data_IF_965880392345
#
_entry.id   IF_965880392345
#
_cell.length_a   1.000
_cell.length_b   1.000
_cell.length_c   1.000
_cell.angle_alpha   90.00
_cell.angle_beta   90.00
_cell.angle_gamma   90.00
#
_symmetry.space_group_name_H-M   'P 1'
#
loop_
_entity.id
_entity.type
_entity.pdbx_description
1 polymer ?
#
# COMPACT_ATOMS: atom_id res chain seq x y z
N UNK A 1 -5.11 -10.96 5.71
CA UNK A 1 -4.13 -10.83 4.91
C UNK A 1 -3.83 -9.69 4.11
N UNK A 2 -2.48 -9.13 4.73
CA UNK A 2 -2.81 -7.54 4.46
C UNK A 2 -1.70 -7.60 2.56
N UNK A 3 -2.12 -6.69 1.77
CA UNK A 3 -1.47 -6.04 0.31
C UNK A 3 -0.29 -5.76 0.39
N UNK A 4 0.74 -5.35 -0.38
CA UNK A 4 1.74 -4.95 -0.50
C UNK A 4 1.55 -3.78 -1.38
N UNK A 5 2.62 -2.96 -2.51
CA UNK A 5 2.21 -2.56 -3.09
C UNK A 5 1.72 -3.13 -4.27
N UNK A 6 0.61 -2.77 -5.13
CA UNK A 6 -0.02 -2.54 -6.38
C UNK A 6 -1.01 -3.97 -6.00
N UNK A 7 -1.35 -3.60 -5.22
CA UNK A 7 -3.18 -4.40 -4.99
C UNK A 7 -4.22 -4.58 -6.30
N UNK A 8 -4.05 -4.59 -7.34
CA UNK A 8 -4.73 -4.61 -8.61
C UNK A 8 -6.35 -5.59 -8.40
N UNK A 9 -6.83 -6.06 -7.65
CA UNK A 9 -7.86 -6.65 -7.20
C UNK A 9 -8.71 -5.74 -6.59
N UNK A 10 -9.30 -5.20 -7.50
CA UNK A 10 -10.60 -4.86 -7.17
C UNK A 10 -11.96 -5.57 -6.59
N UNK A 11 -12.33 -5.21 -5.81
CA UNK A 11 -12.14 -4.31 -4.66
C UNK A 11 -13.58 -4.85 -3.62
N UNK A 12 -13.72 -4.62 -2.81
CA UNK A 12 -14.13 -5.19 -1.23
C UNK A 12 -15.72 -4.77 -1.27
N UNK A 13 -16.28 -3.53 -1.80
CA UNK A 13 -17.19 -3.14 -2.10
C UNK A 13 -18.42 -3.11 -3.77
N UNK A 14 -17.42 -4.19 -4.69
CA UNK A 14 -18.15 -4.50 -5.85
C UNK A 14 -18.38 -6.04 -5.86
N UNK A 15 -19.92 -6.32 -6.66
CA UNK A 15 -20.20 -7.49 -6.83
C UNK A 15 -20.02 -8.31 -7.91
N UNK A 16 -19.45 -9.61 -7.82
CA UNK A 16 -19.11 -9.99 -6.65
C UNK A 16 -17.73 -8.95 -6.07
N UNK A 17 -17.78 -9.50 -4.64
CA UNK A 17 -16.21 -8.84 -4.27
C UNK A 17 -15.11 -9.31 -4.65
N UNK A 18 -13.93 -8.50 -4.69
CA UNK A 18 -12.59 -8.50 -5.08
C UNK A 18 -12.44 -9.53 -6.39
N UNK A 19 -13.60 -9.47 -7.37
CA UNK A 19 -13.38 -10.09 -8.53
C UNK A 19 -12.72 -9.81 -9.64
N UNK A 20 -12.71 -8.70 -9.77
CA UNK A 20 -12.01 -7.95 -10.48
C UNK A 20 -10.49 -7.53 -11.08
N UNK A 21 -9.68 -8.25 -11.55
CA UNK A 21 -8.34 -8.18 -11.39
C UNK A 21 -8.01 -7.29 -12.86
N UNK A 22 -6.91 -5.89 -12.87
CA UNK A 22 -6.62 -5.13 -13.62
C UNK A 22 -5.76 -4.77 -13.21
N UNK A 23 -4.44 -4.72 -13.69
CA UNK A 23 -3.04 -4.43 -13.83
C UNK A 23 -2.95 -2.77 -14.02
N UNK A 24 -2.64 -1.88 -13.00
CA UNK A 24 -2.41 -0.60 -13.31
C UNK A 24 -3.50 -0.07 -12.67
N UNK A 25 -4.54 -0.50 -11.88
CA UNK A 25 -5.41 -0.31 -11.25
C UNK A 25 -5.48 -0.72 -10.08
N UNK A 26 -5.56 0.48 -9.08
CA UNK A 26 -5.28 -0.26 -7.58
C UNK A 26 -6.50 -0.48 -6.87
N UNK A 27 -7.04 -1.67 -6.51
CA UNK A 27 -8.38 -2.23 -6.29
C UNK A 27 -9.06 -1.35 -5.23
N UNK A 28 -8.16 -0.69 -4.26
CA UNK A 28 -8.23 0.24 -3.30
C UNK A 28 -8.16 1.24 -3.26
N UNK A 29 -8.88 2.63 -2.88
CA UNK A 29 -8.13 4.18 -3.43
C UNK A 29 -7.18 4.17 -2.15
N UNK A 30 -6.82 3.59 -1.12
CA UNK A 30 -5.92 3.41 0.37
C UNK A 30 -5.10 2.57 0.54
N UNK A 31 -4.92 1.65 -0.95
CA UNK A 31 -3.29 1.03 -1.42
C UNK A 31 -2.81 2.14 -2.31
N UNK A 32 -1.61 1.82 -2.14
CA UNK A 32 -0.33 2.83 -2.89
C UNK A 32 -0.09 1.73 -4.23
N UNK A 33 0.01 1.95 -5.22
CA UNK A 33 0.81 1.49 -6.67
C UNK A 33 1.67 2.15 -7.42
N UNK A 34 1.94 1.62 -8.27
CA UNK A 34 3.34 2.00 -9.10
C UNK A 34 3.59 0.85 -10.64
N UNK A 35 3.37 1.30 -11.71
CA UNK A 35 3.58 0.38 -12.63
C UNK A 35 5.24 0.36 -12.73
N UNK A 36 5.97 0.83 -12.22
CA UNK A 36 7.20 0.04 -11.94
C UNK A 36 7.58 -0.96 -11.00
N UNK A 37 8.02 -1.67 -11.43
CA UNK A 37 8.92 -3.11 -10.77
C UNK A 37 9.69 -2.40 -9.28
N UNK A 38 9.66 -3.60 -8.32
CA UNK A 38 10.00 -3.13 -6.75
C UNK A 38 9.08 -2.64 -5.80
N UNK A 39 8.70 -2.00 -6.36
CA UNK A 39 7.84 -0.49 -5.49
C UNK A 39 7.59 0.33 -5.87
N UNK A 40 7.20 1.54 -5.02
CA UNK A 40 7.03 2.95 -5.37
C UNK A 40 7.66 3.89 -4.32
N UNK A 41 7.81 5.23 -4.60
CA UNK A 41 8.38 6.71 -3.69
C UNK A 41 7.41 7.13 -3.06
N UNK A 42 7.15 7.10 -1.57
CA UNK A 42 6.20 7.64 -0.93
C UNK A 42 7.22 8.61 -0.25
N UNK A 43 6.08 9.86 -0.28
CA UNK A 43 6.26 10.90 0.68
C UNK A 43 5.90 10.94 1.88
N UNK A 44 6.97 10.66 2.76
CA UNK A 44 6.76 10.99 4.43
C UNK A 44 6.19 11.99 5.20
N UNK A 45 5.52 11.90 6.73
CA UNK A 45 4.82 12.98 6.95
C UNK A 45 5.89 14.10 7.12
N UNK A 46 7.39 13.87 7.71
CA UNK A 46 8.39 14.80 7.56
C UNK A 46 9.24 15.12 6.83
N UNK A 47 8.15 15.15 4.96
CA UNK A 47 8.86 15.59 4.10
C UNK A 47 10.19 14.25 3.60
N UNK A 48 10.40 13.28 3.95
CA UNK A 48 11.46 12.89 3.55
C UNK A 48 10.62 11.93 2.28
N UNK A 49 11.41 11.82 1.36
CA UNK A 49 11.08 10.57 0.03
C UNK A 49 11.84 9.22 0.15
N UNK A 50 11.04 8.34 0.19
CA UNK A 50 11.37 6.92 0.81
C UNK A 50 11.22 6.00 -0.54
N UNK A 51 11.93 5.11 -0.63
CA UNK A 51 11.17 3.86 -1.46
C UNK A 51 10.80 2.66 -0.73
N UNK A 52 9.19 2.29 -0.94
CA UNK A 52 8.40 1.38 -0.34
C UNK A 52 8.58 0.22 -1.27
N UNK A 53 9.44 -0.82 -0.74
CA UNK A 53 9.28 -2.24 -1.74
C UNK A 53 8.01 -2.85 -1.80
N UNK A 54 7.73 -3.67 -2.85
CA UNK A 54 6.52 -4.58 -2.95
C UNK A 54 6.45 -5.48 -2.05
N UNK A 55 7.37 -5.78 -1.83
CA UNK A 55 7.89 -6.96 -0.88
C UNK A 55 7.50 -6.40 1.07
N UNK A 56 7.08 -5.48 1.09
CA UNK A 56 7.21 -4.93 2.43
C UNK A 56 6.18 -5.70 3.24
N UNK A 57 6.68 -5.57 4.54
CA UNK A 57 5.21 -6.26 5.55
C UNK A 57 4.79 -5.51 5.48
N UNK A 58 3.18 -6.32 5.19
CA UNK A 58 1.85 -5.40 5.06
C UNK A 58 1.06 -4.19 6.26
N UNK A 59 1.84 -4.72 7.84
CA UNK A 59 1.40 -4.23 9.11
C UNK A 59 2.66 -3.00 9.17
N UNK A 60 3.51 -3.40 8.55
CA UNK A 60 4.38 -2.23 8.79
C UNK A 60 4.19 -1.01 7.75
N UNK A 61 3.49 -1.28 6.45
CA UNK A 61 3.15 -0.73 5.70
C UNK A 61 1.60 -0.28 5.74
N UNK A 62 0.53 -0.56 7.06
CA UNK A 62 -0.30 0.39 7.12
C UNK A 62 -0.16 1.12 8.16
N UNK A 63 0.60 0.73 9.54
CA UNK A 63 1.00 1.68 10.81
C UNK A 63 2.06 2.70 10.03
N UNK A 64 2.47 2.97 8.72
CA UNK A 64 3.41 3.83 8.57
C UNK A 64 2.39 5.02 7.89
N UNK A 65 0.94 4.46 7.46
CA UNK A 65 -0.07 5.55 7.02
C UNK A 65 -1.25 5.61 8.54
N UNK A 66 -0.57 5.18 9.64
CA UNK A 66 -1.58 5.09 11.26
C UNK A 66 -1.01 6.89 11.66
N UNK A 67 -2.34 7.16 12.10
CA UNK A 67 -1.95 8.45 12.77
C UNK A 67 -2.03 8.71 14.32
N UNK A 68 -1.08 9.16 14.30
CA UNK A 68 -1.23 8.65 16.66
C UNK A 68 -1.68 7.56 17.14
N UNK A 69 -1.55 6.05 16.75
CA UNK A 69 -1.41 4.89 17.07
C UNK A 69 -0.70 4.80 18.35
N UNK A 70 0.53 5.27 18.44
CA UNK A 70 1.61 5.22 19.64
C UNK A 70 2.09 3.81 19.11
N UNK A 71 2.04 3.76 18.03
CA UNK A 71 2.53 2.37 17.27
C UNK A 71 4.33 3.23 16.77
N UNK A 72 5.73 2.86 18.06
CA UNK A 72 6.95 2.92 17.28
C UNK A 72 7.19 2.07 15.54
N UNK A 73 7.82 2.70 14.60
CA UNK A 73 7.94 2.25 13.47
C UNK A 73 9.60 1.82 13.79
N UNK A 74 10.22 1.42 13.12
CA UNK A 74 11.63 1.09 12.53
C UNK A 74 12.08 2.05 11.71
N UNK A 75 12.96 1.73 11.44
CA UNK A 75 13.73 2.50 10.28
C UNK A 75 12.70 2.54 9.07
N UNK A 76 11.93 3.43 8.84
CA UNK A 76 11.48 4.11 7.84
C UNK A 76 10.75 5.71 7.59
#
# INVERSE_FOLDING_TARGET
MGYGINNFTCCTWRSPPNAQFLIGRNGEHSSPGSLHDGGCHVLMGDGAVRFVSQNIDSSTRTRLAAISDGQTLGEF
#
